data_IF_846041435974
#
_entry.id   IF_846041435974
#
_cell.length_a   1.000
_cell.length_b   1.000
_cell.length_c   1.000
_cell.angle_alpha   90.00
_cell.angle_beta   90.00
_cell.angle_gamma   90.00
#
_symmetry.space_group_name_H-M   'P 1'
#
loop_
_entity.id
_entity.type
_entity.pdbx_description
1 polymer ?
#
# COMPACT_ATOMS: atom_id res chain seq x y z
N UNK A 1 9.02 -16.56 -7.07
CA UNK A 1 8.33 -16.60 -5.53
C UNK A 1 7.71 -17.67 -5.36
N UNK A 2 7.15 -17.95 -4.09
CA UNK A 2 6.57 -19.15 -3.89
C UNK A 2 5.26 -18.10 -3.35
N UNK A 3 4.09 -19.00 -3.75
CA UNK A 3 2.46 -18.23 -3.68
C UNK A 3 1.63 -19.69 -2.46
N UNK A 4 1.16 -18.80 -1.82
CA UNK A 4 0.27 -19.28 -1.33
C UNK A 4 -1.29 -18.58 -0.65
N UNK A 5 -2.35 -19.52 -0.87
CA UNK A 5 -3.17 -18.28 -0.60
C UNK A 5 -3.30 -18.38 1.30
N UNK A 6 -4.15 -17.60 1.76
CA UNK A 6 -4.47 -17.25 3.31
C UNK A 6 -5.94 -17.78 2.99
N UNK A 7 -5.16 -18.70 4.57
CA UNK A 7 -6.42 -19.71 5.03
C UNK A 7 -6.55 -19.29 6.51
N UNK A 8 -8.02 -19.06 7.33
CA UNK A 8 -8.61 -18.83 8.60
C UNK A 8 -7.52 -17.81 9.03
N UNK A 9 -7.90 -16.65 8.10
CA UNK A 9 -7.15 -15.29 8.29
C UNK A 9 -8.94 -14.32 8.35
N UNK A 10 -8.73 -13.09 8.58
CA UNK A 10 -10.17 -12.56 8.34
C UNK A 10 -10.61 -12.09 6.83
N UNK A 11 -9.44 -11.57 6.19
CA UNK A 11 -10.02 -11.92 5.23
C UNK A 11 -8.81 -12.99 4.09
N UNK A 12 -9.44 -13.22 2.44
CA UNK A 12 -8.57 -14.17 1.30
C UNK A 12 -7.68 -13.36 1.09
N UNK A 13 -6.95 -14.36 0.04
CA UNK A 13 -5.88 -13.72 -0.41
C UNK A 13 -4.51 -14.21 -0.62
N UNK A 14 -3.21 -13.91 -1.06
CA UNK A 14 -2.18 -14.13 -1.49
C UNK A 14 -1.31 -13.72 -0.48
N UNK A 15 0.06 -14.90 -0.71
CA UNK A 15 1.53 -14.71 0.17
C UNK A 15 2.55 -15.24 -0.79
N UNK A 16 3.27 -14.08 -1.06
CA UNK A 16 4.06 -14.46 -2.21
C UNK A 16 5.88 -14.85 -1.04
N UNK A 17 5.96 -15.52 -1.10
CA UNK A 17 7.32 -16.00 -0.27
C UNK A 17 8.23 -15.92 -0.94
N UNK A 18 9.60 -14.69 -0.53
CA UNK A 18 10.99 -15.34 -1.37
C UNK A 18 11.66 -16.65 -1.23
N UNK A 19 12.43 -16.63 -2.29
CA UNK A 19 13.36 -18.14 -2.13
C UNK A 19 13.60 -18.20 -0.66
N UNK A 20 14.12 -17.36 0.50
CA UNK A 20 14.47 -17.32 1.58
C UNK A 20 13.77 -16.50 2.35
N UNK A 21 13.22 -16.87 3.56
CA UNK A 21 12.66 -16.30 4.40
C UNK A 21 13.69 -15.79 5.88
N UNK A 22 14.17 -14.65 6.29
CA UNK A 22 15.31 -14.25 7.02
C UNK A 22 14.63 -13.45 7.94
N UNK A 23 15.08 -13.28 9.16
CA UNK A 23 14.61 -12.55 10.51
C UNK A 23 15.00 -10.92 10.18
N UNK A 24 15.51 -10.53 8.83
CA UNK A 24 15.13 -9.25 8.57
C UNK A 24 14.63 -8.95 7.22
N UNK A 25 14.07 -9.95 6.71
CA UNK A 25 12.97 -10.10 5.63
C UNK A 25 12.00 -9.13 5.68
N UNK A 26 11.69 -8.34 4.87
CA UNK A 26 10.67 -6.91 4.80
C UNK A 26 9.49 -7.58 4.72
N UNK A 27 8.32 -6.96 4.94
CA UNK A 27 6.63 -7.19 4.51
C UNK A 27 6.25 -6.33 3.53
N UNK A 28 6.10 -6.54 2.93
CA UNK A 28 5.26 -5.47 1.47
C UNK A 28 3.93 -5.73 1.17
N UNK A 29 2.77 -5.26 1.93
CA UNK A 29 1.38 -5.17 1.71
C UNK A 29 1.08 -4.67 0.62
N UNK A 30 0.21 -5.15 -0.46
CA UNK A 30 -0.23 -4.81 -1.59
C UNK A 30 -1.76 -4.78 -1.39
N UNK A 31 -2.26 -3.31 -1.83
CA UNK A 31 -4.18 -3.14 -2.04
C UNK A 31 -4.42 -3.34 -3.07
N UNK A 32 -5.96 -4.22 -3.76
CA UNK A 32 -5.42 -4.04 -5.13
C UNK A 32 -7.03 -2.92 -5.46
N UNK A 33 -7.04 -2.93 -6.90
CA UNK A 33 -7.55 -1.86 -7.15
C UNK A 33 -9.14 -2.55 -7.68
N UNK A 34 -10.87 -2.16 -7.36
CA UNK A 34 -11.95 -2.43 -7.76
C UNK A 34 -12.33 -3.91 -8.10
N UNK A 35 -11.91 -3.85 -9.64
CA UNK A 35 -11.89 -4.92 -9.91
C UNK A 35 -11.44 -6.30 -9.91
N UNK A 36 -10.63 -6.32 -8.33
CA UNK A 36 -10.10 -7.69 -8.26
C UNK A 36 -10.67 -8.12 -7.08
N UNK A 37 -11.88 -7.44 -6.75
CA UNK A 37 -12.74 -7.83 -5.53
C UNK A 37 -13.30 -9.15 -5.37
N UNK A 38 -13.43 -9.76 -4.34
CA UNK A 38 -14.57 -11.17 -4.43
C UNK A 38 -13.74 -12.14 -3.66
N UNK A 39 -13.65 -13.21 -4.32
CA UNK A 39 -13.05 -14.68 -3.48
C UNK A 39 -12.00 -15.37 -4.64
N UNK A 40 -12.08 -14.49 -5.59
CA UNK A 40 -11.19 -15.18 -6.69
C UNK A 40 -9.84 -14.87 -6.90
N UNK A 41 -8.71 -15.61 -6.15
CA UNK A 41 -7.38 -15.17 -6.18
C UNK A 41 -6.84 -14.95 -7.58
N UNK A 42 -7.12 -15.41 -8.88
CA UNK A 42 -6.33 -15.46 -9.85
C UNK A 42 -7.00 -14.37 -10.36
N UNK A 43 -8.00 -13.53 -9.95
CA UNK A 43 -8.29 -12.07 -10.28
C UNK A 43 -7.35 -11.00 -9.70
N UNK A 44 -6.43 -11.26 -8.50
CA UNK A 44 -5.85 -10.52 -8.06
C UNK A 44 -4.23 -10.31 -8.77
N UNK A 45 -4.32 -11.43 -9.39
CA UNK A 45 -3.04 -10.93 -10.79
C UNK A 45 -3.14 -10.47 -11.70
N UNK A 46 -4.03 -9.45 -12.04
CA UNK A 46 -4.52 -8.68 -13.07
C UNK A 46 -3.47 -7.73 -13.06
N UNK A 47 -2.98 -6.76 -12.10
CA UNK A 47 -2.42 -5.61 -12.06
C UNK A 47 -1.49 -5.26 -10.74
N UNK A 48 -0.55 -4.56 -10.82
CA UNK A 48 0.52 -4.19 -10.21
C UNK A 48 1.45 -5.47 -9.71
N UNK A 49 2.20 -5.06 -8.66
CA UNK A 49 3.36 -6.09 -7.97
C UNK A 49 2.36 -7.86 -7.95
N UNK A 50 1.37 -8.25 -7.97
CA UNK A 50 1.14 -9.73 -8.09
C UNK A 50 1.41 -10.10 -9.49
N UNK A 51 0.54 -9.21 -10.11
CA UNK A 51 1.38 -9.17 -11.92
C UNK A 51 2.51 -9.85 -12.66
N UNK A 52 3.50 -8.55 -11.68
CA UNK A 52 4.40 -8.88 -12.17
C UNK A 52 5.20 -10.17 -11.62
N UNK A 53 5.10 -10.55 -10.39
CA UNK A 53 5.63 -11.69 -9.87
C UNK A 53 4.70 -12.79 -10.45
N UNK A 54 3.31 -13.02 -10.91
CA UNK A 54 2.89 -14.20 -11.17
C UNK A 54 2.82 -14.21 -13.37
N UNK A 55 3.04 -12.88 -13.73
CA UNK A 55 2.91 -13.11 -15.35
C UNK A 55 4.62 -12.96 -15.55
N UNK A 56 5.34 -12.05 -15.15
CA UNK A 56 6.91 -11.84 -15.54
C UNK A 56 7.83 -12.25 -14.70
N UNK A 57 7.23 -13.08 -13.38
CA UNK A 57 8.70 -13.83 -12.44
C UNK A 57 9.57 -12.67 -12.34
N UNK A 58 8.48 -11.58 -11.70
CA UNK A 58 9.60 -10.70 -10.87
C UNK A 58 9.76 -11.72 -9.19
N UNK A 59 11.53 -11.52 -9.03
CA UNK A 59 11.72 -11.73 -7.62
C UNK A 59 11.80 -10.99 -7.21
N UNK A 60 11.04 -10.52 -5.63
CA UNK A 60 10.83 -9.54 -4.88
C UNK A 60 11.66 -10.35 -3.57
N UNK A 61 13.23 -9.39 -2.85
CA UNK A 61 13.20 -10.20 -1.58
C UNK A 61 12.66 -9.57 -0.59
N UNK A 62 11.20 -9.59 -0.35
CA UNK A 62 10.49 -9.43 0.16
C UNK A 62 9.24 -10.36 0.53
N UNK A 63 8.47 -10.42 1.93
CA UNK A 63 7.22 -11.14 1.81
C UNK A 63 6.32 -10.41 1.24
N UNK A 64 5.38 -10.81 0.05
CA UNK A 64 4.34 -9.61 -0.56
C UNK A 64 2.94 -10.23 0.19
N UNK A 65 2.18 -9.78 0.85
CA UNK A 65 0.73 -9.78 1.07
C UNK A 65 -0.26 -9.49 0.13
N UNK A 66 -1.16 -9.73 -0.03
CA UNK A 66 -2.16 -9.24 -0.87
C UNK A 66 -3.48 -9.73 -0.29
N UNK A 67 -3.81 -9.54 0.81
CA UNK A 67 -5.43 -9.41 1.45
C UNK A 67 -6.01 -9.77 -0.25
N UNK A 68 -7.29 -9.83 -0.02
CA UNK A 68 -8.98 -9.64 -0.87
C UNK A 68 -9.69 -9.16 -0.34
N UNK A 69 -9.38 -7.69 -0.98
CA UNK A 69 -11.31 -7.22 -0.40
C UNK A 69 -12.57 -7.95 -0.72
N UNK A 70 -13.52 -8.31 -0.50
CA UNK A 70 -15.03 -8.59 -0.58
C UNK A 70 -15.68 -7.56 -1.22
N UNK A 71 -16.42 -8.16 -2.58
CA UNK A 71 -17.00 -7.87 -3.02
C UNK A 71 -18.72 -6.67 -3.16
N UNK A 72 -18.55 -6.48 -2.01
CA UNK A 72 -18.78 -5.67 -1.44
C UNK A 72 -18.69 -4.36 -0.76
N UNK A 73 -17.39 -4.42 -0.89
CA UNK A 73 -16.40 -3.58 0.39
C UNK A 73 -15.87 -3.02 -0.77
N UNK A 74 -15.16 -1.40 -0.17
CA UNK A 74 -14.11 -1.17 -0.44
C UNK A 74 -12.98 -1.19 0.99
N UNK A 75 -11.68 -0.94 0.49
CA UNK A 75 -10.74 -1.10 2.00
C UNK A 75 -11.25 -0.31 3.05
N UNK A 76 -11.61 0.97 2.82
CA UNK A 76 -11.91 1.81 4.06
C UNK A 76 -13.23 1.09 5.09
N UNK A 77 -13.77 0.20 4.34
CA UNK A 77 -14.82 -0.96 5.05
C UNK A 77 -14.22 -1.96 5.90
N UNK A 78 -12.63 -1.88 5.37
CA UNK A 78 -12.27 -3.56 5.93
C UNK A 78 -10.94 -3.33 6.51
N UNK A 79 -10.39 -2.13 7.06
CA UNK A 79 -9.46 -1.32 7.48
C UNK A 79 -8.72 -2.48 8.61
N UNK A 80 -9.68 -2.89 9.59
CA UNK A 80 -9.30 -4.14 10.62
C UNK A 80 -9.20 -4.83 10.54
N UNK A 81 -9.70 -5.68 9.53
CA UNK A 81 -9.60 -7.05 8.79
C UNK A 81 -8.20 -7.69 8.06
N UNK A 82 -7.98 -5.97 7.49
CA UNK A 82 -6.21 -5.68 6.82
C UNK A 82 -5.48 -6.00 7.86
N UNK A 83 -5.65 -4.97 8.92
CA UNK A 83 -4.75 -5.12 9.84
C UNK A 83 -3.95 -6.40 10.77
N UNK A 84 -5.73 -7.46 10.62
CA UNK A 84 -5.54 -8.57 11.47
C UNK A 84 -4.35 -9.73 10.49
N UNK A 85 -5.13 -9.55 9.56
CA UNK A 85 -4.46 -10.45 8.37
C UNK A 85 -2.86 -9.91 8.45
N UNK A 86 -2.40 -8.64 8.55
CA UNK A 86 -0.75 -8.22 8.80
C UNK A 86 -0.71 -8.78 9.94
N UNK A 87 -1.02 -8.87 10.69
CA UNK A 87 -0.47 -9.08 12.17
C UNK A 87 -0.24 -11.21 12.42
N UNK A 88 -1.28 -11.21 11.92
CA UNK A 88 -1.34 -12.82 11.43
C UNK A 88 0.10 -13.48 10.94
N UNK A 89 0.36 -12.56 9.30
CA UNK A 89 1.21 -12.78 8.72
C UNK A 89 2.60 -11.99 9.60
N UNK A 90 2.74 -11.49 10.51
CA UNK A 90 3.98 -10.78 11.11
C UNK A 90 4.39 -12.10 12.13
N UNK A 91 3.03 -12.39 12.80
CA UNK A 91 3.37 -13.71 13.96
C UNK A 91 3.89 -14.98 12.89
N UNK A 92 2.90 -15.45 12.13
CA UNK A 92 3.39 -16.66 10.98
C UNK A 92 5.18 -16.59 10.40
N UNK A 93 5.76 -15.68 10.15
CA UNK A 93 6.47 -15.43 9.62
C UNK A 93 7.69 -14.70 10.50
N UNK A 94 7.44 -14.58 11.74
CA UNK A 94 8.41 -13.57 12.44
C UNK A 94 9.46 -12.38 11.50
N UNK A 95 8.09 -11.57 11.10
CA UNK A 95 8.11 -10.39 10.33
C UNK A 95 9.19 -8.96 11.61
N UNK A 96 9.51 -8.48 11.24
CA UNK A 96 10.36 -7.47 11.98
C UNK A 96 9.30 -6.09 11.69
N UNK A 97 8.36 -6.27 12.78
CA UNK A 97 7.71 -5.03 13.10
C UNK A 97 8.10 -3.93 12.12
N UNK A 98 9.57 -2.60 12.26
CA UNK A 98 9.95 -1.88 11.96
C UNK A 98 9.86 -2.15 10.11
N UNK A 99 9.75 -2.89 9.51
CA UNK A 99 9.69 -3.25 8.05
C UNK A 99 8.70 -3.73 7.03
N UNK A 100 7.57 -3.13 7.94
CA UNK A 100 6.30 -3.30 7.45
C UNK A 100 5.84 -2.30 6.34
N UNK A 101 5.80 -2.17 4.99
CA UNK A 101 5.66 -1.10 3.92
C UNK A 101 4.00 -1.33 3.34
N UNK A 102 3.47 -0.35 2.80
CA UNK A 102 2.33 -0.90 2.20
C UNK A 102 2.60 0.30 0.78
N UNK A 103 1.20 -0.57 -0.10
CA UNK A 103 1.27 0.39 -1.58
C UNK A 103 -0.04 -0.76 -1.91
N UNK A 104 -0.79 0.06 -2.60
CA UNK A 104 -1.87 0.01 -3.72
C UNK A 104 -2.29 0.69 -4.85
N UNK A 105 -2.98 0.39 -5.86
CA UNK A 105 -3.77 0.60 -6.68
C UNK A 105 -5.07 1.18 -6.85
N UNK A 106 -5.81 2.46 -7.36
CA UNK A 106 -6.82 2.76 -7.58
C UNK A 106 -7.44 2.90 -6.25
N UNK A 107 -8.80 1.64 -6.34
CA UNK A 107 -9.21 1.88 -4.71
C UNK A 107 -8.17 1.52 -3.52
N UNK A 108 -7.29 0.59 -4.46
CA UNK A 108 -5.93 0.32 -3.03
C UNK A 108 -5.05 1.46 -2.24
N UNK A 109 -4.97 2.55 -3.52
CA UNK A 109 -4.54 3.80 -3.64
C UNK A 109 -4.78 4.42 -3.19
N UNK A 110 -6.62 4.41 -2.28
CA UNK A 110 -7.68 4.63 -1.23
C UNK A 110 -7.13 4.31 -0.05
N UNK A 111 -7.25 3.02 -0.37
CA UNK A 111 -6.84 1.97 0.99
C UNK A 111 -5.55 2.40 1.37
N UNK A 112 -4.49 2.36 0.90
CA UNK A 112 -3.34 3.10 1.04
C UNK A 112 -2.83 4.24 2.08
N UNK A 113 -3.67 5.32 1.70
CA UNK A 113 -4.09 7.05 2.04
C UNK A 113 -4.69 6.10 3.67
N UNK A 114 -5.42 5.55 3.68
CA UNK A 114 -6.63 5.08 4.72
C UNK A 114 -5.71 4.53 6.15
N UNK A 115 -5.44 3.51 5.58
CA UNK A 115 -4.43 2.98 6.65
C UNK A 115 -3.47 3.38 7.01
N UNK A 116 -2.41 4.02 6.25
CA UNK A 116 -1.76 4.75 6.89
C UNK A 116 -2.22 5.70 8.24
N UNK A 117 -2.92 6.34 7.88
CA UNK A 117 -4.33 7.37 8.72
C UNK A 117 -4.60 6.61 9.77
N UNK A 118 -4.93 5.81 9.81
CA UNK A 118 -5.46 4.89 10.86
C UNK A 118 -4.71 4.31 11.65
N UNK A 119 -3.59 3.82 10.98
CA UNK A 119 -2.35 2.86 11.60
C UNK A 119 -1.31 4.20 11.80
N UNK A 120 -1.51 4.93 12.50
CA UNK A 120 -0.31 6.33 13.18
C UNK A 120 1.22 5.63 12.96
N UNK A 121 2.38 5.56 12.19
CA UNK A 121 3.21 5.08 12.81
C UNK A 121 3.34 3.43 12.70
N UNK A 122 2.41 2.92 12.04
CA UNK A 122 2.85 1.31 11.66
C UNK A 122 3.87 0.97 10.73
N UNK A 123 3.66 1.62 9.68
CA UNK A 123 4.26 1.88 8.47
C UNK A 123 5.39 2.13 8.57
N UNK A 124 6.40 1.55 8.31
CA UNK A 124 7.72 1.99 7.42
C UNK A 124 7.72 3.23 6.34
N UNK A 125 6.97 2.52 5.17
CA UNK A 125 6.84 3.59 4.33
C UNK A 125 5.60 3.45 3.47
N UNK A 126 4.67 4.25 2.57
CA UNK A 126 3.35 3.94 2.00
C UNK A 126 3.69 4.56 0.29
N UNK A 127 3.38 3.68 -0.66
CA UNK A 127 2.98 4.42 -1.77
C UNK A 127 1.68 4.03 -2.62
N UNK A 128 1.30 5.05 -2.05
CA UNK A 128 -0.25 4.88 -2.89
C UNK A 128 -0.14 5.43 -4.22
N UNK A 129 -0.82 4.51 -5.50
CA UNK A 129 -1.02 5.18 -6.33
C UNK A 129 -2.05 5.19 -7.15
N UNK A 130 -2.30 6.31 -7.52
CA UNK A 130 -3.75 6.52 -8.20
C UNK A 130 -4.65 6.55 -7.33
N UNK A 131 -4.88 6.98 -6.64
CA UNK A 131 -5.62 7.08 -5.22
C UNK A 131 -5.54 8.71 -4.75
N UNK A 132 -6.10 8.26 -3.43
CA UNK A 132 -6.63 9.55 -2.78
C UNK A 132 -7.05 9.56 -1.16
N UNK A 133 -7.63 9.97 -0.18
CA UNK A 133 -7.64 10.27 0.87
C UNK A 133 -8.49 11.45 1.73
N UNK A 134 -8.69 11.32 2.67
CA UNK A 134 -9.05 12.48 3.84
C UNK A 134 -8.04 13.25 4.47
N UNK A 135 -7.63 14.32 3.16
CA UNK A 135 -6.67 15.46 3.55
C UNK A 135 -6.70 15.71 5.21
N UNK A 136 -7.86 16.42 6.17
CA UNK A 136 -7.77 16.54 7.15
C UNK A 136 -7.09 15.83 8.38
N UNK A 137 -6.80 14.57 7.64
CA UNK A 137 -6.61 13.51 8.53
C UNK A 137 -4.70 13.41 8.49
N UNK A 138 -4.11 14.24 7.23
CA UNK A 138 -2.68 14.14 7.15
C UNK A 138 -1.96 14.18 8.21
N UNK A 139 -1.85 14.71 9.15
CA UNK A 139 -0.90 14.75 10.49
C UNK A 139 -0.36 13.55 10.90
N UNK A 140 -1.38 12.42 10.68
CA UNK A 140 -1.33 11.04 11.15
C UNK A 140 -0.43 10.72 10.34
N UNK A 141 0.44 11.18 9.23
CA UNK A 141 0.98 11.17 8.25
C UNK A 141 2.74 11.92 8.48
N UNK A 142 2.71 12.25 9.55
CA UNK A 142 3.67 13.22 9.71
C UNK A 142 5.50 12.61 9.76
N UNK A 143 4.99 11.26 10.46
CA UNK A 143 6.23 10.17 10.82
C UNK A 143 6.39 8.82 9.84
N UNK A 144 5.57 8.91 8.43
CA UNK A 144 5.57 7.91 7.46
C UNK A 144 5.85 8.07 6.37
N UNK A 145 6.81 7.99 6.00
CA UNK A 145 7.01 9.06 4.53
C UNK A 145 6.72 8.24 3.00
N UNK A 146 6.10 8.78 2.32
CA UNK A 146 5.22 8.74 1.28
C UNK A 146 5.98 9.03 0.13
N UNK A 147 5.44 7.82 -1.01
CA UNK A 147 5.45 8.29 -2.52
C UNK A 147 4.36 7.78 -3.37
N UNK A 148 3.84 8.93 -3.52
CA UNK A 148 2.51 9.12 -4.81
C UNK A 148 3.14 9.13 -5.62
N UNK A 149 2.36 8.15 -6.74
CA UNK A 149 2.21 8.07 -8.35
C UNK A 149 0.92 8.14 -8.97
N UNK A 150 0.93 8.76 -9.92
CA UNK A 150 -0.19 8.81 -10.66
C UNK A 150 -0.38 9.46 -12.03
N UNK A 151 -1.09 8.73 -12.80
CA UNK A 151 -1.11 9.52 -14.03
C UNK A 151 -1.64 10.72 -14.55
N UNK A 152 -0.90 11.77 -15.28
CA UNK A 152 -1.41 12.74 -15.37
C UNK A 152 -2.63 13.26 -16.23
N UNK A 153 -3.23 12.02 -16.90
CA UNK A 153 -4.43 12.21 -18.07
C UNK A 153 -4.90 11.37 -17.43
N UNK A 154 -4.96 10.92 -15.79
CA UNK A 154 -5.90 9.96 -15.73
C UNK A 154 -7.94 10.43 -15.16
N UNK A 155 -8.41 10.03 -16.03
CA UNK A 155 -10.09 10.64 -16.28
C UNK A 155 -10.86 9.51 -15.18
N UNK A 156 -10.42 8.45 -15.03
CA UNK A 156 -10.83 7.57 -14.13
C UNK A 156 -10.85 7.63 -12.45
N UNK A 157 -9.67 8.51 -11.99
CA UNK A 157 -9.52 8.99 -10.62
C UNK A 157 -8.51 10.30 -10.95
N UNK A 158 -9.00 11.14 -10.90
CA UNK A 158 -8.34 12.86 -10.87
C UNK A 158 -7.34 12.65 -10.38
N UNK A 159 -5.84 13.42 -10.97
CA UNK A 159 -4.71 13.20 -10.24
C UNK A 159 -4.47 14.19 -9.08
N UNK A 160 -5.31 14.90 -8.81
CA UNK A 160 -5.40 16.40 -7.69
C UNK A 160 -6.18 15.45 -6.73
N UNK A 161 -5.96 14.20 -6.58
CA UNK A 161 -6.49 13.45 -5.57
C UNK A 161 -5.46 13.37 -4.82
N UNK A 162 -4.11 12.71 -5.18
CA UNK A 162 -3.21 12.37 -4.99
C UNK A 162 -2.42 13.92 -4.59
N UNK A 163 -2.26 14.71 -5.35
CA UNK A 163 -2.15 16.31 -4.91
C UNK A 163 -2.08 16.64 -3.48
N UNK A 164 -3.62 16.27 -3.41
CA UNK A 164 -3.91 17.30 -2.30
C UNK A 164 -3.94 16.67 -1.34
N UNK A 165 -3.60 15.34 -0.97
CA UNK A 165 -3.00 14.45 -0.01
C UNK A 165 -1.65 14.36 0.48
N UNK A 166 -0.87 14.65 -0.91
CA UNK A 166 0.65 14.78 -0.50
C UNK A 166 0.75 16.76 -0.02
N UNK A 167 0.06 16.95 -0.64
CA UNK A 167 0.25 18.57 -0.05
C UNK A 167 -0.06 19.13 1.15
N UNK A 168 -1.05 18.10 1.86
CA UNK A 168 -1.61 17.96 3.31
C UNK A 168 -0.58 17.25 4.19
N UNK A 169 0.40 16.25 3.51
CA UNK A 169 1.12 15.90 4.64
C UNK A 169 2.40 16.57 4.17
N UNK A 170 2.84 17.22 3.38
CA UNK A 170 3.71 18.29 3.71
C UNK A 170 3.72 19.35 3.98
N UNK A 171 1.80 20.21 4.60
CA UNK A 171 1.53 20.92 5.19
C UNK A 171 1.40 21.11 6.69
N UNK A 172 1.69 19.61 7.16
CA UNK A 172 1.86 19.70 8.30
C UNK A 172 2.95 19.21 8.93
N UNK A 173 4.49 19.18 8.13
CA UNK A 173 5.49 18.72 8.01
C UNK A 173 5.87 17.44 8.01
N UNK A 174 5.23 16.74 7.17
CA UNK A 174 5.60 14.84 6.97
C UNK A 174 6.37 14.99 5.57
N UNK A 175 7.12 14.04 5.07
CA UNK A 175 7.58 13.90 4.28
C UNK A 175 6.81 13.03 3.05
N UNK A 176 6.48 13.86 2.06
CA UNK A 176 5.80 13.33 1.20
C UNK A 176 6.05 13.57 -0.49
N UNK A 177 6.39 12.74 -1.23
CA UNK A 177 6.32 12.86 -3.03
C UNK A 177 5.67 12.87 -3.75
N UNK A 178 4.98 13.39 -4.77
CA UNK A 178 3.81 12.83 -5.77
C UNK A 178 4.95 13.02 -6.79
N UNK A 179 4.72 11.56 -7.76
CA UNK A 179 5.35 11.64 -8.90
C UNK A 179 3.99 11.73 -10.16
N UNK A 180 3.87 13.29 -11.03
CA UNK A 180 2.92 12.62 -12.12
C UNK A 180 3.64 12.30 -13.76
N UNK A 181 3.05 11.40 -13.83
CA UNK A 181 3.36 10.57 -15.05
C UNK A 181 2.74 11.20 -16.25
N UNK A 182 3.55 11.82 -16.91
CA UNK A 182 2.96 12.45 -18.32
C UNK A 182 2.43 11.81 -19.39
N UNK A 183 1.35 12.41 -19.92
CA UNK A 183 0.75 11.20 -21.10
C UNK A 183 0.19 9.95 -20.91
N UNK A 184 0.04 9.77 -19.35
CA UNK A 184 -0.62 8.21 -18.93
C UNK A 184 -1.86 8.14 -18.01
N UNK A 185 -3.04 7.69 -18.68
CA UNK A 185 -3.92 7.26 -18.00
C UNK A 185 -3.75 6.23 -16.64
N UNK A 186 -5.47 5.99 -16.26
CA UNK A 186 -5.53 5.18 -14.83
C UNK A 186 -4.49 4.16 -15.04
N UNK A 187 -4.86 3.07 -16.11
CA UNK A 187 -4.18 1.88 -16.20
C UNK A 187 -2.55 2.03 -16.38
N UNK A 188 -1.90 2.84 -17.32
CA UNK A 188 -0.98 2.90 -18.00
C UNK A 188 -0.28 3.71 -16.74
N UNK A 189 -0.78 4.35 -16.28
CA UNK A 189 0.03 5.17 -14.91
C UNK A 189 0.21 4.29 -13.78
N UNK A 190 -0.26 3.35 -13.93
CA UNK A 190 -0.33 2.46 -12.56
C UNK A 190 0.43 1.16 -13.12
N UNK A 191 0.73 0.22 -14.07
CA UNK A 191 1.41 -0.22 -14.50
C UNK A 191 2.92 0.26 -14.38
N UNK A 192 2.98 1.20 -15.05
CA UNK A 192 4.27 2.61 -15.26
C UNK A 192 4.95 2.65 -13.80
N UNK A 193 4.25 2.73 -12.95
CA UNK A 193 4.61 3.28 -11.53
C UNK A 193 5.75 1.92 -10.68
N UNK A 194 4.52 0.68 -10.98
CA UNK A 194 5.16 -0.60 -10.88
C UNK A 194 6.67 -1.06 -11.24
N UNK A 195 6.42 -1.16 -12.97
CA UNK A 195 7.10 -1.47 -13.71
C UNK A 195 8.45 -0.64 -14.18
N UNK A 196 8.58 0.09 -13.87
CA UNK A 196 9.59 1.59 -14.55
C UNK A 196 9.81 2.37 -13.50
N UNK A 197 9.51 2.59 -12.62
CA UNK A 197 10.21 3.19 -11.52
C UNK A 197 10.69 2.46 -9.64
N UNK A 198 11.37 3.08 -9.14
CA UNK A 198 12.02 2.39 -7.64
C UNK A 198 10.76 1.86 -6.68
N UNK A 199 9.82 2.21 -6.84
CA UNK A 199 9.03 2.41 -5.93
C UNK A 199 8.85 0.96 -5.16
N UNK A 200 8.67 0.30 -5.93
CA UNK A 200 9.29 -1.24 -5.08
C UNK A 200 10.29 -1.54 -4.06
N UNK A 201 11.54 -1.31 -4.91
CA UNK A 201 12.67 -1.64 -4.30
C UNK A 201 13.04 -0.49 -3.15
N UNK A 202 12.03 0.76 -2.73
CA UNK A 202 12.38 2.02 -2.34
C UNK A 202 11.64 1.28 -0.79
N UNK A 203 10.24 0.94 -0.94
CA UNK A 203 9.38 0.14 -0.39
C UNK A 203 9.48 -0.53 0.77
N UNK A 204 10.67 -2.22 0.18
CA UNK A 204 11.48 -2.82 1.01
C UNK A 204 13.20 -2.65 1.30
N UNK A 205 13.53 -1.12 1.26
CA UNK A 205 14.71 -0.42 1.69
C UNK A 205 14.05 -0.14 3.19
N UNK A 206 12.71 0.58 3.18
CA UNK A 206 12.17 1.11 4.46
C UNK A 206 12.23 0.53 5.72
N UNK A 207 12.73 1.26 6.28
CA UNK A 207 12.63 0.38 7.98
C UNK A 207 12.28 1.85 8.74
N UNK A 208 11.51 1.92 9.37
CA UNK A 208 10.59 2.53 10.52
C UNK A 208 11.57 3.07 11.94
N UNK A 209 12.05 4.51 11.81
CA UNK A 209 12.94 4.65 12.74
C UNK A 209 11.97 5.55 14.35
N UNK A 210 11.04 6.17 14.05
CA UNK A 210 10.16 6.87 14.56
C UNK A 210 8.93 5.67 14.98
N UNK A 211 8.90 5.19 15.88
CA UNK A 211 7.83 4.46 17.09
C UNK A 211 7.05 5.64 17.91
N UNK A 212 7.06 6.78 18.35
CA UNK A 212 6.22 7.57 18.25
C UNK A 212 4.84 7.57 18.32
N UNK A 213 3.92 7.47 18.52
CA UNK A 213 2.42 7.27 17.88
C UNK A 213 1.96 9.36 17.83
N UNK A 214 1.61 9.70 16.75
CA UNK A 214 0.76 10.95 16.50
C UNK A 214 -0.42 10.54 16.96
N UNK A 215 -0.97 11.51 17.63
CA UNK A 215 -2.89 11.70 17.56
C UNK A 215 -3.50 11.71 16.40
N UNK A 216 -4.87 11.30 16.25
CA UNK A 216 -5.20 11.28 15.58
C UNK A 216 -5.73 12.42 15.28
N UNK A 217 -5.72 13.56 16.37
CA UNK A 217 -6.14 14.92 15.56
C UNK A 217 -5.38 15.87 17.32
N UNK A 218 -4.94 16.66 16.19
CA UNK A 218 -4.03 17.41 16.81
C UNK A 218 -4.49 18.77 17.41
N UNK A 219 -5.18 18.68 18.91
CA UNK A 219 -5.59 19.87 19.60
C UNK A 219 -5.67 21.11 19.11
N UNK A 220 -4.57 21.14 18.24
CA UNK A 220 -4.24 22.70 17.84
C UNK A 220 -4.77 23.17 16.57
N UNK A 221 -5.41 22.22 16.11
CA UNK A 221 -6.54 22.60 14.79
C UNK A 221 -7.87 22.51 14.42
N UNK A 222 -8.47 22.19 16.00
CA UNK A 222 -9.55 22.42 16.32
C UNK A 222 -10.15 23.21 17.42
#
# INVERSE_FOLDING_TARGET
MNVTELSGTALGGLVFLPACVEADTPLLVYLHGAGERGTRTDHMCRHGIPRLIVREGWEIPAIVLCPQCPAEFVWDNVVREVKSVIDDTVSRFAVRTDRISLTGCSMGGFGAWEMGMTYTGFFAALAPIAGGGRSFRAPNLRTTPVRAYHGAEDELVPAVYSSLMTDAVRACGGDAELTLLPGMGHNEGIEYAYEHTDVTEWLISMRRTDHTPVPEFLSEYF
#
